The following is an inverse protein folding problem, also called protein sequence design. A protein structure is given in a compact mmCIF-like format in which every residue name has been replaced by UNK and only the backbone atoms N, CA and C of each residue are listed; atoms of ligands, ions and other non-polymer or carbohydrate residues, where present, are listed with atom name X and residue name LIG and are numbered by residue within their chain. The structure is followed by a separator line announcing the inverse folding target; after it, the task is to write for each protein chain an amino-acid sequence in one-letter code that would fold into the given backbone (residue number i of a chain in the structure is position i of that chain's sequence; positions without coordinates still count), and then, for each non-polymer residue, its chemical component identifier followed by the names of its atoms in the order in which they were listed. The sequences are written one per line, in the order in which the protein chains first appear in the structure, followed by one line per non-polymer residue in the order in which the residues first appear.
data_IF_274698172753
#
_entry.id   IF_274698172753
#
_cell.length_a   1.000
_cell.length_b   1.000
_cell.length_c   1.000
_cell.angle_alpha   90.00
_cell.angle_beta   90.00
_cell.angle_gamma   90.00
#
_symmetry.space_group_name_H-M   'P 1'
#
loop_
_entity.id
_entity.type
_entity.pdbx_description
1 polymer ?
#
# COMPACT_ATOMS: atom_id res chain seq x y z
N UNK A 1 -18.04 -0.81 26.51
CA UNK A 1 -18.59 -1.52 27.45
C UNK A 1 -17.80 -2.95 26.85
N UNK A 2 -18.01 -3.94 27.67
CA UNK A 2 -17.25 -5.46 27.19
C UNK A 2 -18.04 -6.02 26.58
N UNK A 3 -18.14 -6.23 25.32
CA UNK A 3 -19.01 -7.25 24.55
C UNK A 3 -18.67 -8.77 24.11
N UNK A 4 -19.34 -9.38 25.55
CA UNK A 4 -19.17 -11.38 25.82
C UNK A 4 -20.35 -11.98 24.74
N UNK A 5 -21.11 -11.88 24.58
CA UNK A 5 -22.19 -12.18 23.72
C UNK A 5 -22.16 -11.64 22.33
N UNK A 6 -23.25 -12.38 21.37
CA UNK A 6 -22.97 -12.20 19.70
C UNK A 6 -23.89 -11.38 19.62
N UNK A 7 -25.52 -11.37 20.62
CA UNK A 7 -26.50 -10.59 20.70
C UNK A 7 -26.31 -9.22 20.86
N UNK A 8 -24.87 -8.98 21.54
CA UNK A 8 -24.54 -7.37 21.38
C UNK A 8 -23.73 -6.98 20.46
N UNK A 9 -23.46 -7.46 19.52
CA UNK A 9 -23.06 -6.70 18.36
C UNK A 9 -24.02 -6.19 16.64
N UNK A 10 -23.99 -5.26 16.39
CA UNK A 10 -24.40 -4.49 15.62
C UNK A 10 -25.55 -5.49 15.17
N UNK A 11 -26.95 -5.37 15.48
CA UNK A 11 -27.60 -5.23 14.81
C UNK A 11 -27.80 -5.60 13.23
N UNK A 12 -27.00 -4.38 12.49
CA UNK A 12 -26.73 -4.30 11.28
C UNK A 12 -25.36 -5.39 10.55
N UNK A 13 -24.37 -6.10 11.87
CA UNK A 13 -23.50 -7.23 11.11
C UNK A 13 -24.30 -8.58 10.60
N UNK A 14 -24.14 -8.87 9.37
CA UNK A 14 -24.72 -10.42 9.04
C UNK A 14 -23.63 -10.66 8.31
N UNK A 15 -22.59 -11.68 8.77
CA UNK A 15 -21.72 -12.53 8.01
C UNK A 15 -22.01 -13.39 6.37
N UNK A 16 -22.92 -13.29 6.52
CA UNK A 16 -23.63 -13.78 5.08
C UNK A 16 -23.64 -13.03 4.06
N UNK A 17 -23.34 -11.71 4.57
CA UNK A 17 -23.33 -10.42 3.49
C UNK A 17 -22.31 -10.61 2.92
N UNK A 18 -20.63 -11.02 3.80
CA UNK A 18 -19.43 -10.97 3.11
C UNK A 18 -19.19 -12.20 2.17
N UNK A 19 -20.45 -12.65 2.23
CA UNK A 19 -19.77 -14.09 1.08
C UNK A 19 -19.75 -13.27 -0.16
N UNK A 20 -20.29 -12.26 -0.89
CA UNK A 20 -20.43 -11.27 -1.74
C UNK A 20 -18.86 -11.14 -2.18
N UNK A 21 -17.71 -10.98 -1.36
CA UNK A 21 -16.26 -10.69 -1.77
C UNK A 21 -15.58 -11.97 -2.32
N UNK A 22 -16.48 -13.03 -2.40
CA UNK A 22 -16.00 -13.69 -3.22
C UNK A 22 -15.97 -13.90 -4.69
N UNK A 23 -16.88 -13.22 -5.13
CA UNK A 23 -17.24 -12.86 -6.60
C UNK A 23 -16.90 -11.58 -7.61
N UNK A 24 -16.10 -10.48 -6.70
CA UNK A 24 -15.32 -9.68 -7.41
C UNK A 24 -14.27 -9.81 -7.67
N UNK A 25 -14.02 -9.01 -8.57
CA UNK A 25 -12.81 -9.28 -9.49
C UNK A 25 -11.36 -8.43 -8.57
N UNK A 26 -10.00 -8.56 -9.49
CA UNK A 26 -9.24 -8.01 -8.36
C UNK A 26 -9.04 -6.66 -8.60
N UNK A 27 -9.88 -5.79 -8.99
CA UNK A 27 -9.75 -4.63 -9.13
C UNK A 27 -10.39 -3.84 -8.02
N UNK A 28 -11.69 -4.18 -7.68
CA UNK A 28 -12.93 -4.07 -7.20
C UNK A 28 -13.10 -5.29 -5.63
N UNK A 29 -11.95 -6.14 -6.02
CA UNK A 29 -11.63 -6.62 -4.66
C UNK A 29 -10.35 -5.94 -3.81
N UNK A 30 -9.56 -5.57 -4.27
CA UNK A 30 -8.67 -4.62 -3.88
C UNK A 30 -9.10 -3.07 -3.52
N UNK A 31 -10.18 -2.87 -4.11
CA UNK A 31 -11.01 -1.14 -3.61
C UNK A 31 -11.29 -1.54 -2.35
N UNK A 32 -11.79 -2.95 -2.01
CA UNK A 32 -12.78 -2.82 -1.02
C UNK A 32 -11.39 -3.62 0.35
N UNK A 33 -10.46 -3.97 -0.25
CA UNK A 33 -9.31 -3.76 0.59
C UNK A 33 -8.63 -2.43 1.34
N UNK A 34 -8.97 -1.58 0.56
CA UNK A 34 -7.68 -0.31 0.26
C UNK A 34 -8.47 0.35 1.17
N UNK A 35 -10.19 0.62 0.79
CA UNK A 35 -11.23 1.32 1.76
C UNK A 35 -10.92 0.63 3.08
N UNK A 36 -10.86 -0.22 3.61
CA UNK A 36 -10.84 -1.27 4.82
C UNK A 36 -9.19 -0.34 6.04
N UNK A 37 -8.49 -0.32 4.69
CA UNK A 37 -7.23 0.51 5.50
C UNK A 37 -7.75 1.74 5.81
N UNK A 38 -8.16 2.38 4.98
CA UNK A 38 -8.35 4.04 5.13
C UNK A 38 -8.93 3.98 6.71
N UNK A 39 -10.30 3.06 6.74
CA UNK A 39 -10.94 2.66 7.59
C UNK A 39 -10.35 2.81 9.35
N UNK A 40 -8.98 1.59 8.99
CA UNK A 40 -8.76 1.29 10.18
C UNK A 40 -7.25 2.43 10.59
N UNK A 41 -6.52 3.07 9.39
CA UNK A 41 -5.61 3.69 9.87
C UNK A 41 -5.69 5.03 10.33
N UNK A 42 -7.30 5.70 9.67
CA UNK A 42 -7.82 7.40 9.95
C UNK A 42 -9.03 7.51 10.56
N UNK A 43 -9.51 6.33 11.58
CA UNK A 43 -10.70 6.00 11.48
C UNK A 43 -11.46 7.68 12.81
N UNK A 44 -11.03 7.96 13.18
CA UNK A 44 -11.77 9.30 13.80
C UNK A 44 -11.95 10.44 12.72
N UNK A 45 -11.23 10.44 11.27
CA UNK A 45 -11.09 11.84 10.52
C UNK A 45 -12.33 11.07 9.53
N UNK A 46 -12.15 10.42 9.26
CA UNK A 46 -13.27 9.63 7.97
C UNK A 46 -14.41 8.79 8.26
N UNK A 47 -14.82 8.80 9.49
CA UNK A 47 -15.97 7.98 9.50
C UNK A 47 -16.63 8.15 10.57
N UNK A 48 -17.83 8.21 10.66
CA UNK A 48 -18.82 7.83 11.97
C UNK A 48 -19.58 6.18 12.06
N UNK A 49 -20.65 6.63 13.14
CA UNK A 49 -21.63 5.09 13.21
C UNK A 49 -22.29 4.91 11.91
N UNK A 50 -23.09 5.84 11.56
CA UNK A 50 -23.90 5.93 10.61
C UNK A 50 -23.15 5.21 9.32
N UNK A 51 -22.31 6.18 8.75
CA UNK A 51 -20.97 5.65 7.64
C UNK A 51 -20.52 3.90 8.24
N UNK A 52 -20.39 3.13 9.32
CA UNK A 52 -20.33 1.73 9.33
C UNK A 52 -21.62 0.91 9.49
N UNK A 53 -22.57 1.62 9.75
CA UNK A 53 -23.85 1.17 9.27
C UNK A 53 -24.63 0.87 8.17
N UNK A 54 -23.75 2.23 7.13
CA UNK A 54 -24.13 1.99 5.59
C UNK A 54 -23.33 0.47 5.51
N UNK A 55 -22.09 0.61 5.90
CA UNK A 55 -20.97 -0.33 5.11
C UNK A 55 -21.46 -1.82 5.34
N UNK A 56 -21.68 -2.31 6.73
CA UNK A 56 -21.87 -3.38 7.05
C UNK A 56 -23.65 -3.74 6.70
N UNK A 57 -24.16 -2.86 6.65
CA UNK A 57 -25.42 -3.34 6.14
C UNK A 57 -25.11 -3.72 4.80
N UNK A 58 -24.33 -2.98 3.57
CA UNK A 58 -23.84 -3.56 2.33
C UNK A 58 -22.54 -3.29 2.55
N UNK A 59 -21.82 -4.66 2.83
CA UNK A 59 -20.13 -4.73 2.83
C UNK A 59 -19.29 -4.36 1.85
N UNK A 60 -20.16 -4.15 0.59
CA UNK A 60 -19.66 -4.35 -0.71
C UNK A 60 -19.89 -2.92 -1.15
N UNK A 61 -18.88 -1.85 -0.88
CA UNK A 61 -19.19 -0.41 -1.28
C UNK A 61 -18.81 0.22 -2.85
N UNK A 62 -20.03 0.69 -3.03
CA UNK A 62 -19.83 1.41 -4.69
C UNK A 62 -18.60 2.77 -4.97
N UNK A 63 -17.94 3.14 -3.61
CA UNK A 63 -16.93 3.80 -3.37
C UNK A 63 -15.93 3.31 -3.77
N UNK A 64 -15.11 4.18 -5.17
CA UNK A 64 -13.84 3.84 -6.09
C UNK A 64 -12.33 4.66 -5.47
N UNK A 65 -12.11 3.83 -4.07
CA UNK A 65 -10.87 4.33 -3.45
C UNK A 65 -10.05 3.75 -4.63
N UNK A 66 -9.81 2.91 -5.84
CA UNK A 66 -8.97 2.62 -6.18
C UNK A 66 -8.67 3.45 -8.11
N UNK A 67 -9.68 4.22 -7.95
CA UNK A 67 -9.82 5.32 -9.56
C UNK A 67 -8.45 5.71 -9.79
N UNK A 68 -7.73 6.62 -8.08
CA UNK A 68 -6.40 6.95 -8.83
C UNK A 68 -5.24 5.77 -8.52
N UNK A 69 -5.20 5.11 -8.08
CA UNK A 69 -4.25 3.42 -7.82
C UNK A 69 -4.48 2.74 -9.02
N UNK A 70 -5.65 2.90 -9.93
CA UNK A 70 -5.15 2.36 -11.29
C UNK A 70 -5.59 3.30 -12.69
N UNK A 71 -5.65 4.23 -12.77
CA UNK A 71 -5.55 5.30 -13.17
C UNK A 71 -4.73 5.01 -14.55
N UNK A 72 -3.56 4.74 -13.74
CA UNK A 72 -2.53 4.51 -14.96
C UNK A 72 -2.94 2.70 -15.70
N UNK A 73 -3.28 1.93 -15.66
CA UNK A 73 -3.85 0.90 -15.88
C UNK A 73 -4.68 1.02 -17.70
N UNK A 74 -5.87 1.82 -17.45
CA UNK A 74 -6.92 1.59 -18.41
C UNK A 74 -6.01 3.13 -19.36
N UNK A 75 -5.18 3.97 -19.03
CA UNK A 75 -4.46 5.53 -19.36
C UNK A 75 -3.00 4.84 -20.17
N UNK A 76 -2.95 3.64 -20.28
CA UNK A 76 -1.95 3.43 -21.30
C UNK A 76 -2.14 3.37 -22.51
N UNK A 77 -2.61 4.59 -23.05
CA UNK A 77 -2.89 5.14 -24.17
C UNK A 77 -1.16 5.35 -24.83
N UNK A 78 -1.19 4.81 -25.98
CA UNK A 78 0.31 5.37 -26.65
C UNK A 78 0.74 6.61 -26.63
N UNK A 79 -0.88 7.66 -26.82
CA UNK A 79 -0.84 8.71 -27.50
C UNK A 79 -1.28 10.06 -27.13
N UNK A 80 -0.96 10.02 -25.38
CA UNK A 80 -1.10 11.05 -24.50
C UNK A 80 -0.27 11.90 -25.19
N UNK A 81 0.29 12.42 -26.51
CA UNK A 81 0.30 13.72 -26.79
C UNK A 81 -0.81 14.69 -26.31
N UNK A 82 -0.50 15.04 -25.55
CA UNK A 82 -1.73 16.39 -24.65
C UNK A 82 -1.11 17.68 -25.00
N UNK A 83 -1.01 18.33 -26.01
CA UNK A 83 -1.14 19.79 -26.21
C UNK A 83 -0.86 20.39 -24.65
N UNK A 84 0.39 20.73 -24.57
CA UNK A 84 1.27 21.09 -23.99
C UNK A 84 3.13 21.54 -24.31
N UNK A 85 2.91 22.62 -25.14
CA UNK A 85 4.52 22.58 -26.15
C UNK A 85 5.51 22.73 -25.43
N UNK A 86 4.95 22.23 -24.17
CA UNK A 86 6.19 20.93 -23.35
C UNK A 86 6.27 19.92 -22.70
N UNK A 87 4.93 19.51 -22.98
CA UNK A 87 4.97 17.81 -23.11
C UNK A 87 6.08 16.92 -23.41
N UNK A 88 6.61 17.21 -24.90
CA UNK A 88 7.88 16.42 -25.36
C UNK A 88 9.36 16.18 -24.49
N UNK A 89 9.25 17.11 -23.45
CA UNK A 89 10.68 17.18 -23.00
C UNK A 89 10.80 16.28 -21.66
N UNK A 90 9.28 15.40 -21.30
CA UNK A 90 9.88 14.64 -20.18
C UNK A 90 10.01 13.31 -20.15
N UNK A 91 11.45 12.46 -19.72
CA UNK A 91 11.38 11.07 -20.17
C UNK A 91 9.96 10.48 -18.68
N UNK A 92 10.29 9.42 -19.40
CA UNK A 92 8.73 8.22 -18.62
C UNK A 92 9.44 8.12 -16.90
N UNK A 93 8.49 7.85 -16.13
CA UNK A 93 8.44 7.55 -14.48
C UNK A 93 7.56 7.02 -14.14
N UNK A 94 7.72 6.80 -12.88
CA UNK A 94 7.12 5.75 -12.74
C UNK A 94 6.60 5.96 -10.62
N UNK A 95 5.77 5.53 -9.59
CA UNK A 95 5.72 5.54 -8.54
C UNK A 95 6.73 5.81 -7.58
N UNK A 96 7.73 4.27 -8.33
CA UNK A 96 9.19 4.27 -7.61
C UNK A 96 10.29 4.75 -7.75
N UNK A 97 10.73 5.34 -9.30
CA UNK A 97 11.45 6.18 -10.48
C UNK A 97 11.48 6.90 -10.73
N UNK A 98 11.96 7.60 -10.83
CA UNK A 98 11.67 9.13 -11.49
C UNK A 98 12.74 10.02 -12.16
N UNK A 99 12.69 10.20 -13.39
CA UNK A 99 13.94 11.41 -13.41
C UNK A 99 14.49 12.69 -12.90
N UNK A 100 15.23 12.54 -12.41
CA UNK A 100 15.96 14.16 -12.19
C UNK A 100 15.23 15.51 -12.08
N UNK A 101 14.42 16.11 -11.29
CA UNK A 101 13.26 17.37 -11.98
C UNK A 101 13.98 18.49 -11.44
N UNK A 102 13.59 19.50 -12.36
CA UNK A 102 13.91 20.76 -11.38
C UNK A 102 13.65 21.03 -10.68
N UNK A 103 12.25 20.36 -9.69
CA UNK A 103 11.70 20.92 -8.60
C UNK A 103 13.20 20.35 -7.30
N UNK A 104 13.73 19.04 -7.69
CA UNK A 104 15.07 18.44 -7.38
C UNK A 104 16.38 19.39 -7.00
N UNK A 105 16.52 19.93 -8.08
CA UNK A 105 17.54 20.71 -8.37
C UNK A 105 17.24 21.56 -6.99
N UNK A 106 16.10 22.63 -7.58
CA UNK A 106 15.61 23.66 -6.47
C UNK A 106 16.23 22.99 -4.74
N UNK A 107 15.23 21.59 -4.48
CA UNK A 107 15.27 21.33 -3.14
C UNK A 107 16.90 21.28 -2.68
N UNK A 108 17.90 20.82 -3.15
CA UNK A 108 19.15 20.81 -3.47
C UNK A 108 19.72 21.54 -3.46
N UNK A 109 19.74 22.88 -3.94
CA UNK A 109 20.32 23.96 -4.05
C UNK A 109 19.80 24.78 -2.32
N UNK A 110 18.65 24.63 -2.03
CA UNK A 110 18.13 25.79 -1.10
C UNK A 110 18.45 24.43 0.61
N UNK A 111 19.46 23.49 0.00
CA UNK A 111 19.88 23.09 1.66
C UNK A 111 21.75 23.90 1.72
N UNK A 112 20.63 24.48 3.01
CA UNK A 112 21.94 25.46 3.81
C UNK A 112 23.29 24.16 3.67
N UNK A 113 23.44 23.16 4.15
CA UNK A 113 24.39 21.74 4.31
C UNK A 113 25.59 21.71 3.22
N UNK A 114 24.32 21.69 2.10
CA UNK A 114 24.95 21.62 0.39
C UNK A 114 25.62 23.07 0.03
N UNK A 115 25.10 23.98 0.52
CA UNK A 115 25.53 25.43 -0.37
C UNK A 115 26.67 25.95 0.29
N UNK A 116 26.07 26.08 2.05
CA UNK A 116 26.85 27.20 2.87
C UNK A 116 28.33 26.48 3.39
N UNK A 117 28.00 25.16 3.62
CA UNK A 117 29.22 24.66 4.05
C UNK A 117 30.18 24.15 2.92
N UNK A 118 30.02 24.67 1.88
CA UNK A 118 30.79 24.49 0.78
C UNK A 118 31.94 25.67 1.06
N UNK A 119 33.25 24.51 1.57
CA UNK A 119 34.80 25.19 1.18
C UNK A 119 35.51 24.91 -0.32
N UNK A 120 35.85 25.75 -0.81
CA UNK A 120 36.26 25.70 -1.98
C UNK A 120 38.17 25.60 -1.80
N UNK A 121 38.27 25.05 -1.13
CA UNK A 121 39.67 24.82 -0.39
C UNK A 121 39.67 23.24 -0.25
N UNK A 122 38.35 22.43 0.09
CA UNK A 122 37.97 20.89 0.21
C UNK A 122 37.56 20.28 -0.89
N UNK A 123 38.52 20.03 -1.60
CA UNK A 123 38.20 19.35 -2.87
C UNK A 123 38.03 17.60 -2.38
N UNK A 124 38.10 17.67 -1.32
CA UNK A 124 37.25 16.04 -0.47
C UNK A 124 36.01 16.20 -0.66
N UNK A 125 35.43 17.09 0.01
CA UNK A 125 34.19 16.99 -0.08
C UNK A 125 33.39 17.21 -0.96
N UNK A 126 34.12 17.52 -2.12
CA UNK A 126 33.04 17.54 -3.64
C UNK A 126 33.13 16.50 -3.87
N UNK A 127 33.37 15.41 -3.62
CA UNK A 127 33.14 13.46 -3.23
C UNK A 127 32.27 13.18 -2.50
N UNK A 128 31.44 13.92 -1.85
CA UNK A 128 30.75 13.12 -0.57
C UNK A 128 29.33 12.76 -1.67
N UNK A 129 28.51 12.37 -0.72
CA UNK A 129 27.36 12.11 -1.99
C UNK A 129 26.10 12.70 -1.51
N UNK A 130 25.52 13.46 -1.94
CA UNK A 130 24.59 14.83 -1.14
C UNK A 130 23.39 13.90 -0.71
N UNK A 131 23.62 12.41 -0.71
CA UNK A 131 22.35 11.70 0.30
C UNK A 131 22.89 11.79 1.32
N UNK A 132 24.04 12.24 1.95
CA UNK A 132 24.64 11.96 3.40
C UNK A 132 24.75 13.53 3.90
N UNK A 133 24.77 14.69 3.02
CA UNK A 133 24.90 15.82 3.64
C UNK A 133 23.96 16.70 3.86
N UNK A 134 22.54 16.11 3.78
CA UNK A 134 21.32 16.60 3.73
C UNK A 134 20.18 15.53 4.04
N UNK A 135 19.12 15.81 4.95
CA UNK A 135 17.46 14.79 4.72
C UNK A 135 16.63 15.57 3.48
N UNK A 136 16.35 14.89 2.83
CA UNK A 136 15.63 15.30 1.45
C UNK A 136 14.53 14.69 1.86
N UNK A 137 14.07 13.99 2.82
CA UNK A 137 12.78 13.66 2.96
C UNK A 137 12.92 11.78 2.40
N UNK A 138 11.60 11.98 1.82
CA UNK A 138 11.90 10.09 0.77
C UNK A 138 12.49 10.35 -0.51
N UNK A 139 13.16 11.29 -0.71
CA UNK A 139 13.93 11.61 -1.64
C UNK A 139 15.75 11.28 -1.73
N UNK A 140 15.74 9.85 -2.99
CA UNK A 140 17.44 9.67 -2.70
C UNK A 140 17.27 9.94 -4.33
N UNK A 141 18.80 10.40 -4.02
CA UNK A 141 19.11 10.59 -5.81
C UNK A 141 21.08 9.87 -6.11
N UNK A 142 20.10 9.02 -7.48
CA UNK A 142 21.21 8.48 -7.80
C UNK A 142 21.80 8.67 -9.16
N UNK A 143 22.86 8.54 -9.75
CA UNK A 143 23.55 9.48 -10.94
C UNK A 143 23.74 7.66 -11.58
N UNK A 144 22.72 7.20 -12.77
CA UNK A 144 22.51 6.05 -13.63
C UNK A 144 23.35 6.64 -15.44
N UNK A 145 24.24 5.72 -15.41
CA UNK A 145 24.68 5.65 -16.84
C UNK A 145 24.23 4.73 -18.21
N UNK A 146 22.91 5.27 -18.68
CA UNK A 146 22.20 4.63 -19.54
C UNK A 146 23.46 3.66 -21.11
N UNK A 147 24.34 4.13 -20.71
CA UNK A 147 25.10 3.85 -21.75
C UNK A 147 25.18 2.05 -21.48
N UNK A 148 25.44 1.33 -20.81
CA UNK A 148 24.88 0.40 -20.19
C UNK A 148 23.97 -0.70 -19.76
N UNK A 149 24.23 -2.00 -20.41
CA UNK A 149 23.12 -2.74 -20.46
C UNK A 149 22.36 -2.96 -19.43
N UNK A 150 20.45 -3.20 -19.90
CA UNK A 150 19.72 -3.06 -18.33
C UNK A 150 19.92 -3.90 -17.60
N UNK A 151 20.32 -5.01 -17.67
CA UNK A 151 21.37 -6.13 -16.95
C UNK A 151 22.07 -6.15 -16.23
N UNK A 152 23.06 -5.38 -16.64
CA UNK A 152 23.88 -4.97 -15.44
C UNK A 152 23.87 -3.62 -14.04
N UNK A 153 22.92 -2.57 -15.13
CA UNK A 153 22.60 -1.68 -14.32
C UNK A 153 21.66 -2.46 -13.08
N UNK A 154 20.67 -3.03 -13.39
CA UNK A 154 20.01 -3.82 -12.49
C UNK A 154 20.64 -4.82 -11.17
N UNK A 155 21.83 -5.27 -11.96
CA UNK A 155 22.62 -6.37 -10.74
C UNK A 155 23.19 -4.72 -9.72
N UNK A 156 24.04 -3.97 -10.49
CA UNK A 156 24.85 -2.84 -9.49
C UNK A 156 23.99 -2.09 -8.66
N UNK A 157 22.64 -1.57 -9.25
CA UNK A 157 21.99 -1.07 -8.31
C UNK A 157 21.08 -2.31 -7.13
N UNK A 158 21.27 -3.12 -7.24
CA UNK A 158 20.46 -4.45 -6.65
C UNK A 158 21.49 -4.59 -5.41
N UNK A 159 23.26 -4.36 -5.65
CA UNK A 159 23.75 -4.51 -4.82
C UNK A 159 24.29 -3.43 -3.79
N UNK A 160 23.89 -2.28 -4.87
CA UNK A 160 24.49 -1.45 -3.78
C UNK A 160 23.08 -0.74 -2.76
N UNK A 161 22.08 -0.94 -2.75
CA UNK A 161 20.64 -0.78 -1.99
C UNK A 161 20.90 -1.33 -0.98
N UNK A 162 21.40 -2.09 -0.30
CA UNK A 162 21.00 -2.52 0.91
C UNK A 162 22.45 -1.91 1.68
N UNK A 163 23.64 -2.01 0.81
CA UNK A 163 24.42 -0.97 1.84
C UNK A 163 24.22 0.69 2.09
N UNK A 164 23.56 0.97 0.72
CA UNK A 164 22.80 2.62 0.93
C UNK A 164 21.61 2.65 2.36
N UNK A 165 20.55 1.42 2.37
CA UNK A 165 20.67 1.33 3.51
C UNK A 165 20.99 1.56 5.09
N UNK A 166 21.86 0.59 4.96
CA UNK A 166 22.95 0.42 5.90
C UNK A 166 23.19 1.94 6.35
N UNK A 167 24.16 2.24 5.49
CA UNK A 167 24.50 3.90 5.51
C UNK A 167 23.74 4.93 5.96
N UNK A 168 22.19 4.58 5.60
CA UNK A 168 21.15 6.00 5.71
C UNK A 168 20.28 5.33 7.45
N UNK A 169 20.85 4.53 8.12
CA UNK A 169 20.00 4.00 9.11
C UNK A 169 18.86 3.61 8.79
N UNK A 170 18.08 3.65 7.35
CA UNK A 170 17.19 3.00 6.84
C UNK A 170 16.82 1.89 6.68
N UNK A 171 15.66 0.86 7.65
CA UNK A 171 15.48 -0.20 7.88
C UNK A 171 15.42 -1.13 6.59
N UNK A 172 15.89 -2.40 6.28
CA UNK A 172 15.93 -2.58 4.95
C UNK A 172 14.03 -3.53 5.00
N UNK A 173 13.88 -2.95 3.66
CA UNK A 173 12.52 -3.64 3.18
C UNK A 173 12.04 -4.53 3.03
N UNK A 174 13.35 -5.39 2.97
CA UNK A 174 13.48 -6.96 2.76
C UNK A 174 13.45 -7.75 3.56
N UNK A 175 13.36 -7.51 4.88
CA UNK A 175 13.04 -8.31 6.08
C UNK A 175 11.85 -8.07 6.02
N UNK A 176 10.81 -7.42 5.65
CA UNK A 176 9.32 -7.47 6.26
C UNK A 176 8.54 -8.49 4.78
N UNK A 177 9.29 -9.41 4.10
CA UNK A 177 8.87 -9.47 2.84
C UNK A 177 8.19 -10.72 2.20
N UNK A 178 7.87 -11.57 4.14
CA UNK A 178 6.83 -12.06 4.30
C UNK A 178 5.53 -11.90 3.75
N UNK A 179 5.28 -10.74 3.33
CA UNK A 179 4.12 -10.82 2.33
C UNK A 179 3.64 -11.57 1.05
N UNK A 180 3.07 -12.40 1.17
CA UNK A 180 2.16 -13.27 0.23
C UNK A 180 1.65 -12.76 -1.02
N UNK A 181 2.05 -13.54 -2.38
CA UNK A 181 1.56 -12.79 -3.70
C UNK A 181 0.30 -12.51 -3.45
N UNK A 182 -0.61 -11.61 -4.23
CA UNK A 182 -1.57 -10.98 -4.06
C UNK A 182 -2.82 -12.19 -4.33
N UNK A 183 -2.44 -13.13 -5.07
CA UNK A 183 -3.35 -14.97 -5.29
C UNK A 183 -3.35 -15.62 -3.87
N UNK A 184 -2.08 -15.74 -3.31
CA UNK A 184 -2.70 -16.00 -1.99
C UNK A 184 -3.50 -15.28 -0.93
N UNK A 185 -3.18 -13.56 -0.85
CA UNK A 185 -3.19 -13.05 0.16
C UNK A 185 -4.55 -12.63 0.14
N UNK A 186 -4.97 -12.69 -1.20
CA UNK A 186 -6.71 -12.52 -1.53
C UNK A 186 -7.54 -13.53 -1.26
N UNK A 187 -6.79 -15.36 -1.53
CA UNK A 187 -7.44 -16.48 -0.66
C UNK A 187 -7.82 -16.28 0.42
N UNK A 188 -6.27 -15.60 1.20
CA UNK A 188 -6.64 -16.20 2.94
C UNK A 188 -7.28 -14.92 3.20
N UNK A 189 -6.96 -13.69 3.14
CA UNK A 189 -8.71 -12.42 2.99
C UNK A 189 -9.91 -13.27 3.15
N UNK A 190 -9.64 -13.73 2.52
CA UNK A 190 -11.76 -14.14 2.82
C UNK A 190 -11.51 -15.57 3.59
N UNK A 191 -10.78 -16.23 3.26
CA UNK A 191 -10.45 -17.87 4.43
C UNK A 191 -10.92 -17.33 5.93
N UNK A 192 -10.18 -16.07 6.14
CA UNK A 192 -10.02 -15.29 7.34
C UNK A 192 -11.29 -14.67 7.78
N UNK A 193 -11.64 -14.32 6.84
CA UNK A 193 -13.06 -13.57 7.32
C UNK A 193 -12.43 -11.79 7.44
N UNK A 194 -11.18 -11.57 7.10
CA UNK A 194 -10.96 -10.05 7.05
C UNK A 194 -11.52 -8.83 6.72
N UNK A 195 -12.45 -9.18 5.88
CA UNK A 195 -13.59 -7.88 5.43
C UNK A 195 -14.59 -7.68 7.09
N UNK A 196 -15.07 -9.07 7.66
CA UNK A 196 -15.88 -8.77 8.66
C UNK A 196 -15.41 -8.29 9.55
N UNK A 197 -13.47 -8.82 10.11
CA UNK A 197 -13.07 -8.82 11.24
C UNK A 197 -12.12 -6.92 10.89
N UNK A 198 -12.31 -6.63 10.21
CA UNK A 198 -11.75 -5.17 9.79
C UNK A 198 -12.99 -3.71 10.37
N UNK A 199 -14.53 -4.82 9.65
CA UNK A 199 -15.50 -3.69 10.03
C UNK A 199 -16.16 -3.90 11.97
N UNK A 200 -15.76 -4.92 12.27
CA UNK A 200 -15.99 -5.15 13.74
C UNK A 200 -15.05 -4.08 14.26
N UNK A 201 -13.71 -4.35 13.92
CA UNK A 201 -12.97 -4.15 14.36
C UNK A 201 -12.64 -2.15 14.16
N UNK A 202 -13.07 -2.03 13.27
CA UNK A 202 -13.76 -0.59 13.38
C UNK A 202 -14.73 0.07 13.84
N UNK A 203 -15.50 -1.15 14.16
CA UNK A 203 -17.08 -0.56 15.24
C UNK A 203 -16.44 -0.30 16.76
N UNK A 204 -15.64 -1.51 16.65
CA UNK A 204 -15.54 -1.36 18.61
C UNK A 204 -14.18 0.08 18.54
N UNK A 205 -13.37 0.35 17.44
CA UNK A 205 -13.00 1.92 17.88
C UNK A 205 -13.84 3.11 17.80
N UNK A 206 -15.06 3.56 16.83
CA UNK A 206 -16.06 4.24 16.76
C UNK A 206 -16.74 4.13 18.22
N UNK A 207 -17.23 3.24 19.05
CA UNK A 207 -18.20 3.12 19.89
C UNK A 207 -17.25 2.98 21.08
N UNK A 208 -16.12 2.76 21.01
CA UNK A 208 -15.46 2.78 22.33
C UNK A 208 -15.31 1.39 22.95
N UNK A 209 -16.09 0.39 22.17
CA UNK A 209 -16.72 -1.04 22.96
C UNK A 209 -15.03 -1.87 22.79
N UNK A 210 -15.65 -2.95 23.20
CA UNK A 210 -14.19 -3.95 23.17
C UNK A 210 -15.37 -5.13 22.76
N UNK A 211 -15.11 -5.91 21.68
CA UNK A 211 -15.43 -7.47 21.38
C UNK A 211 -14.38 -8.05 21.99
N UNK A 212 -15.15 -9.19 22.61
CA UNK A 212 -14.21 -10.18 23.10
C UNK A 212 -13.48 -11.14 22.14
N UNK A 213 -12.14 -11.73 22.36
CA UNK A 213 -11.56 -12.54 20.84
C UNK A 213 -12.41 -13.75 20.44
N UNK A 214 -12.93 -14.70 21.34
CA UNK A 214 -14.09 -15.25 21.63
C UNK A 214 -15.84 -14.86 20.89
N UNK A 215 -16.07 -14.03 20.74
CA UNK A 215 -17.08 -13.38 20.12
C UNK A 215 -16.62 -12.93 18.26
N UNK A 216 -16.00 -12.54 18.75
CA UNK A 216 -15.37 -12.45 16.88
C UNK A 216 -15.15 -13.77 16.25
N UNK A 217 -14.42 -14.76 17.12
CA UNK A 217 -14.13 -15.58 16.22
C UNK A 217 -15.17 -16.61 15.75
N UNK A 218 -16.19 -16.64 16.93
CA UNK A 218 -17.45 -17.53 16.88
C UNK A 218 -18.81 -16.37 16.01
N UNK A 219 -18.79 -15.01 15.52
CA UNK A 219 -19.06 -14.74 14.67
C UNK A 219 -18.64 -14.58 13.29
N UNK A 220 -17.81 -14.44 13.14
CA UNK A 220 -17.46 -15.16 11.97
C UNK A 220 -16.92 -15.97 11.23
N UNK A 221 -16.87 -16.96 12.43
CA UNK A 221 -16.77 -18.30 11.97
C UNK A 221 -17.92 -19.05 12.58
N UNK A 222 -19.34 -19.29 12.13
CA UNK A 222 -20.61 -19.51 13.15
C UNK A 222 -20.09 -21.16 12.92
N UNK A 223 -19.45 -21.89 12.16
CA UNK A 223 -18.93 -22.98 12.07
C UNK A 223 -17.95 -23.94 12.52
N UNK A 224 -17.18 -22.98 13.73
CA UNK A 224 -16.11 -23.01 14.80
C UNK A 224 -15.45 -23.82 14.38
N UNK A 225 -14.91 -23.56 12.82
CA UNK A 225 -14.16 -23.73 12.06
C UNK A 225 -12.96 -22.95 12.63
N UNK A 226 -12.94 -21.63 13.51
CA UNK A 226 -11.89 -20.95 13.88
C UNK A 226 -12.32 -20.93 15.77
N UNK A 227 -11.30 -21.00 16.15
CA UNK A 227 -11.50 -20.34 17.56
C UNK A 227 -10.18 -18.95 18.13
N UNK A 228 -10.58 -18.36 18.87
CA UNK A 228 -10.08 -17.68 19.88
C UNK A 228 -8.59 -17.52 19.53
N UNK A 229 -8.04 -18.81 19.90
CA UNK A 229 -6.33 -18.76 19.49
C UNK A 229 -5.94 -18.19 18.57
N UNK A 230 -6.72 -19.19 17.02
CA UNK A 230 -6.18 -19.07 15.86
C UNK A 230 -6.58 -17.51 15.53
N UNK A 231 -7.62 -16.97 15.88
CA UNK A 231 -7.65 -15.77 15.53
C UNK A 231 -6.95 -14.73 16.04
N UNK A 232 -6.37 -15.25 17.81
CA UNK A 232 -5.04 -13.98 18.01
C UNK A 232 -4.36 -14.51 17.68
N UNK A 233 -3.07 -15.52 17.10
CA UNK A 233 -2.06 -16.11 16.86
C UNK A 233 -1.66 -15.82 15.66
N UNK A 234 -3.05 -15.90 14.32
CA UNK A 234 -2.65 -16.37 13.14
C UNK A 234 -3.64 -15.11 12.45
N UNK A 235 -5.09 -14.98 12.47
CA UNK A 235 -5.53 -13.93 11.63
C UNK A 235 -5.15 -12.59 11.79
N UNK A 236 -5.19 -12.07 13.68
CA UNK A 236 -5.09 -10.69 13.79
C UNK A 236 -3.48 -10.53 13.07
N UNK A 237 -2.14 -11.30 13.44
CA UNK A 237 -1.68 -10.86 12.45
C UNK A 237 -1.38 -10.79 11.34
N UNK A 238 -2.47 -11.27 10.38
CA UNK A 238 -2.00 -11.30 9.18
C UNK A 238 -2.89 -10.14 9.02
N UNK A 239 -4.02 -9.83 9.49
CA UNK A 239 -5.04 -8.59 9.22
C UNK A 239 -4.07 -7.13 9.22
N UNK A 240 -3.47 -7.24 10.43
CA UNK A 240 -2.06 -5.72 10.85
C UNK A 240 -1.22 -5.85 9.41
N UNK A 241 -0.51 -6.92 8.65
CA UNK A 241 0.03 -7.35 8.08
C UNK A 241 -0.34 -6.58 6.66
N UNK A 242 -1.40 -7.19 6.58
CA UNK A 242 -1.73 -7.12 4.86
C UNK A 242 -2.68 -5.97 5.14
N UNK A 243 -3.22 -5.11 5.86
CA UNK A 243 -3.65 -3.94 6.00
C UNK A 243 -2.44 -2.70 5.90
N UNK A 244 -1.12 -2.88 6.09
CA UNK A 244 -0.63 -2.03 6.05
C UNK A 244 0.27 -1.47 4.75
N UNK A 245 0.31 -0.02 4.38
CA UNK A 245 0.72 0.28 3.19
C UNK A 245 1.42 0.05 2.05
N UNK A 246 2.70 -0.47 2.58
CA UNK A 246 3.74 -1.74 1.93
C UNK A 246 2.79 -3.04 1.14
N UNK A 247 2.14 -3.43 2.21
CA UNK A 247 1.02 -4.88 1.43
C UNK A 247 0.52 -4.05 0.49
N UNK A 248 -0.55 -3.14 0.60
CA UNK A 248 -1.50 -2.65 0.12
C UNK A 248 -0.66 -2.27 -1.67
N UNK A 249 0.36 -1.62 -1.51
CA UNK A 249 1.24 -0.93 -2.58
C UNK A 249 1.72 -2.10 -3.75
N UNK A 250 2.25 -3.62 -2.79
CA UNK A 250 2.52 -4.30 -3.15
C UNK A 250 1.68 -5.16 -3.92
N UNK A 251 0.19 -5.41 -3.45
CA UNK A 251 -1.11 -6.00 -3.44
C UNK A 251 -1.52 -5.09 -5.32
N UNK A 252 -1.61 -3.94 -5.31
CA UNK A 252 -1.91 -2.93 -6.49
C UNK A 252 -1.03 -3.40 -7.52
N UNK A 253 0.78 -3.15 -7.22
CA UNK A 253 1.17 -3.61 -8.41
C UNK A 253 1.28 -5.22 -8.72
N UNK A 254 1.19 -6.19 -8.11
CA UNK A 254 1.02 -6.96 -8.88
C UNK A 254 -0.41 -7.63 -9.77
N UNK A 255 -1.42 -6.55 -9.00
CA UNK A 255 -2.59 -6.80 -9.91
C UNK A 255 -2.57 -5.77 -11.38
N UNK A 256 -1.82 -4.46 -11.11
CA UNK A 256 -1.17 -3.91 -12.42
C UNK A 256 -0.45 -4.91 -13.32
N UNK A 257 0.58 -5.32 -12.81
CA UNK A 257 1.14 -5.92 -14.05
C UNK A 257 0.39 -7.25 -14.63
N UNK A 258 -0.54 -8.05 -13.80
CA UNK A 258 -1.18 -8.73 -14.39
C UNK A 258 -2.35 -8.41 -15.68
N UNK A 259 -2.75 -7.24 -15.46
CA UNK A 259 -3.85 -6.35 -16.02
C UNK A 259 -3.25 -6.08 -17.62
N UNK A 260 -2.04 -5.94 -17.09
CA UNK A 260 -0.78 -4.89 -17.75
C UNK A 260 -0.58 -6.16 -19.38
N UNK A 261 -0.12 -7.11 -18.93
CA UNK A 261 0.11 -8.62 -19.47
C UNK A 261 -0.93 -9.20 -20.16
N UNK A 262 -2.76 -9.02 -19.47
CA UNK A 262 -3.75 -9.33 -20.14
C UNK A 262 -4.31 -8.80 -21.60
N UNK A 263 -4.16 -7.31 -21.24
CA UNK A 263 -4.24 -6.64 -22.12
C UNK A 263 -3.42 -6.42 -23.67
N UNK A 264 -1.84 -7.31 -23.17
CA UNK A 264 -0.91 -6.98 -24.22
C UNK A 264 -1.45 -8.17 -25.10
N UNK A 265 -1.78 -9.48 -23.94
CA UNK A 265 -2.10 -11.07 -24.90
C UNK A 265 -3.71 -10.64 -26.23
N UNK A 266 -4.64 -9.90 -25.54
CA UNK A 266 -5.80 -9.32 -26.43
C UNK A 266 -5.35 -8.71 -27.31
N UNK A 267 -4.26 -7.96 -27.83
CA UNK A 267 -3.69 -7.03 -28.50
C UNK A 267 -2.47 -7.89 -30.29
N UNK A 268 -2.07 -9.47 -29.33
CA UNK A 268 -1.83 -9.81 -30.85
C UNK A 268 -2.62 -11.12 -30.98
#
# INVERSE_FOLDING_TARGET
MLINKKSDLPEYFDIGKYKTFESLDDREFFNQLLMRHYMVADYEKWMDEDDLKIIMSNPVADRKYSEDAFAGVDYVQPDMQENNSNAGKRLGSSMLIEPLQRHDIFKIMHSKKVVDEYDDADTLGLLDCINLIDNFGNDFFVKLDLRYPDEFLIEDLSSLLSSWRNSLNIPDPNNELSINSWEVARRKIISYGIFPYADLFCWQKITGNRISSSVIAGSIFPDLSVGEKKLCETIRPFFEKNLANFSLEKFEREIRERLIEQKNRRRK
#
